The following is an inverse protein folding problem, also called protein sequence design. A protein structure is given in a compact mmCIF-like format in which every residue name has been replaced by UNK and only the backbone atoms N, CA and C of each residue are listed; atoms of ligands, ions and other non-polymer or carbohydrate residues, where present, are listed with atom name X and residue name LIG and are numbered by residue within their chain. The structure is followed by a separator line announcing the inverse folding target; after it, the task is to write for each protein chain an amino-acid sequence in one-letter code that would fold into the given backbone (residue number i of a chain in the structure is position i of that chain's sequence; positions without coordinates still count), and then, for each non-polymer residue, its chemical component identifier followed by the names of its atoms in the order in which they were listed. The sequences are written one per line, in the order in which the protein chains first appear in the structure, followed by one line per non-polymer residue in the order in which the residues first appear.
data_IF_170893018765
#
_entry.id   IF_170893018765
#
_cell.length_a   1.000
_cell.length_b   1.000
_cell.length_c   1.000
_cell.angle_alpha   90.00
_cell.angle_beta   90.00
_cell.angle_gamma   90.00
#
_symmetry.space_group_name_H-M   'P 1'
#
loop_
_entity.id
_entity.type
_entity.pdbx_description
1 polymer ?
#
# COMPACT_ATOMS: atom_id res chain seq x y z
N UNK A 1 -24.41 -15.00 -4.90
CA UNK A 1 -24.45 -16.09 -3.67
C UNK A 1 -23.05 -16.80 -2.90
N UNK A 2 -22.31 -16.42 -2.53
CA UNK A 2 -21.37 -17.16 -1.92
C UNK A 2 -21.56 -18.16 -1.11
N UNK A 3 -20.55 -19.30 -0.35
CA UNK A 3 -21.27 -20.67 0.04
C UNK A 3 -21.46 -19.76 1.51
N UNK A 4 -22.67 -20.02 2.02
CA UNK A 4 -23.41 -20.31 3.18
C UNK A 4 -23.04 -19.13 4.24
N UNK A 5 -23.04 -18.08 4.15
CA UNK A 5 -23.53 -16.93 5.67
C UNK A 5 -22.06 -15.92 5.83
N UNK A 6 -21.12 -16.25 5.17
CA UNK A 6 -19.44 -15.30 5.63
C UNK A 6 -19.37 -14.59 5.27
N UNK A 7 -20.56 -13.76 4.08
CA UNK A 7 -19.89 -12.32 3.32
C UNK A 7 -21.46 -11.78 3.38
N UNK A 8 -22.64 -12.07 4.05
CA UNK A 8 -23.58 -11.51 4.17
C UNK A 8 -23.30 -10.20 5.32
N UNK A 9 -23.56 -8.70 4.99
CA UNK A 9 -23.57 -7.72 5.73
C UNK A 9 -24.65 -6.79 5.19
N UNK A 10 -25.24 -6.36 6.66
CA UNK A 10 -26.42 -5.35 6.31
C UNK A 10 -25.83 -4.20 6.59
N UNK A 11 -26.63 -3.22 5.85
CA UNK A 11 -25.99 -2.19 6.07
C UNK A 11 -27.22 -1.48 6.16
N UNK A 12 -27.48 -0.44 7.84
CA UNK A 12 -28.23 0.35 7.90
C UNK A 12 -27.86 1.77 8.32
N UNK A 13 -28.53 2.91 7.07
CA UNK A 13 -27.87 4.16 7.32
C UNK A 13 -29.00 4.79 8.35
N UNK A 14 -28.32 5.35 9.36
CA UNK A 14 -29.50 6.65 10.40
C UNK A 14 -29.13 7.87 9.92
N UNK A 15 -29.01 8.89 10.63
CA UNK A 15 -28.63 10.40 10.63
C UNK A 15 -26.90 10.26 11.43
N UNK A 16 -26.34 10.36 10.94
CA UNK A 16 -24.91 10.22 11.29
C UNK A 16 -24.09 8.89 11.98
N UNK A 17 -25.08 8.35 12.08
CA UNK A 17 -24.92 6.60 12.13
C UNK A 17 -24.80 6.01 10.86
N UNK A 18 -23.88 5.04 10.49
CA UNK A 18 -24.44 3.63 10.22
C UNK A 18 -24.23 2.49 10.89
N UNK A 19 -24.91 1.63 11.17
CA UNK A 19 -24.95 0.21 10.91
C UNK A 19 -24.54 -0.55 10.31
N UNK A 20 -23.43 -2.11 10.70
CA UNK A 20 -23.25 -2.79 9.58
C UNK A 20 -23.66 -3.93 10.50
N UNK A 21 -24.20 -5.28 10.58
CA UNK A 21 -24.46 -6.25 11.10
C UNK A 21 -24.08 -6.94 9.97
N UNK A 22 -23.13 -7.69 10.62
CA UNK A 22 -22.75 -9.63 9.88
C UNK A 22 -22.27 -10.91 10.24
N UNK A 23 -21.42 -11.52 10.37
CA UNK A 23 -21.48 -12.97 10.98
C UNK A 23 -20.92 -12.44 12.45
N UNK A 24 -20.23 -11.73 12.67
CA UNK A 24 -19.49 -11.34 13.90
C UNK A 24 -20.41 -10.58 14.90
N UNK A 25 -21.14 -9.65 14.41
CA UNK A 25 -22.20 -8.72 15.27
C UNK A 25 -22.32 -8.08 14.40
N UNK A 26 -22.59 -6.90 15.00
CA UNK A 26 -22.98 -5.39 15.28
C UNK A 26 -22.10 -4.40 15.16
N UNK A 27 -21.71 -3.62 13.93
CA UNK A 27 -20.43 -2.50 14.13
C UNK A 27 -21.59 -1.19 14.39
N UNK A 28 -20.98 -0.24 14.73
CA UNK A 28 -21.71 1.25 14.39
C UNK A 28 -20.76 1.98 14.08
N UNK A 29 -20.87 3.00 13.56
CA UNK A 29 -19.93 3.98 12.70
C UNK A 29 -20.37 5.61 12.48
N UNK A 30 -20.10 6.44 13.85
CA UNK A 30 -20.39 7.54 14.09
C UNK A 30 -19.80 8.64 13.11
N UNK A 31 -20.16 9.44 12.65
CA UNK A 31 -19.77 10.43 12.09
C UNK A 31 -19.77 11.76 12.34
N UNK A 32 -19.02 12.84 11.96
CA UNK A 32 -19.44 14.69 11.78
C UNK A 32 -20.50 14.66 10.58
N UNK A 33 -20.70 16.38 10.12
CA UNK A 33 -21.33 16.33 9.17
C UNK A 33 -20.82 15.75 7.99
N UNK A 34 -19.32 16.63 8.11
CA UNK A 34 -18.59 16.35 6.99
C UNK A 34 -18.31 14.84 6.50
N UNK A 35 -18.50 13.93 6.71
CA UNK A 35 -18.52 12.34 6.84
C UNK A 35 -17.39 11.71 7.43
N UNK A 36 -16.55 12.20 8.35
CA UNK A 36 -15.21 11.84 8.47
C UNK A 36 -15.94 11.14 10.03
N UNK A 37 -15.50 9.62 10.09
CA UNK A 37 -15.73 8.91 11.56
C UNK A 37 -15.20 9.72 12.53
N UNK A 38 -15.91 9.97 14.05
CA UNK A 38 -15.59 10.15 14.95
C UNK A 38 -15.65 9.02 15.93
N UNK A 39 -16.48 7.79 15.91
CA UNK A 39 -15.79 6.70 16.75
C UNK A 39 -16.84 5.48 15.85
N UNK A 40 -16.14 4.41 16.02
CA UNK A 40 -16.06 3.21 15.82
C UNK A 40 -17.17 2.42 17.59
N UNK A 41 -17.83 1.43 17.21
CA UNK A 41 -18.19 0.78 18.02
C UNK A 41 -18.17 -0.61 17.79
N UNK A 42 -17.70 -2.27 18.09
CA UNK A 42 -17.36 -2.64 18.03
C UNK A 42 -18.56 -4.02 18.11
N UNK A 43 -18.82 -5.27 17.95
CA UNK A 43 -19.78 -5.85 18.56
C UNK A 43 -19.76 -6.29 19.75
N UNK A 44 -18.51 -6.10 20.74
CA UNK A 44 -18.25 -6.75 21.93
C UNK A 44 -18.46 -5.17 22.90
N UNK A 45 -19.04 -4.18 22.28
CA UNK A 45 -19.11 -2.63 23.10
C UNK A 45 -17.44 -1.98 23.33
N UNK A 46 -16.76 -2.56 22.28
CA UNK A 46 -15.94 -1.69 22.69
C UNK A 46 -15.26 -0.42 21.30
N UNK A 47 -14.63 0.70 21.66
CA UNK A 47 -14.97 1.63 20.95
C UNK A 47 -13.29 2.41 21.02
N UNK A 48 -13.16 2.49 19.72
CA UNK A 48 -12.38 3.39 18.91
C UNK A 48 -13.06 4.36 18.44
N UNK A 49 -12.10 5.72 18.93
CA UNK A 49 -12.20 7.37 18.49
C UNK A 49 -11.20 8.05 17.67
N UNK A 50 -11.72 9.12 16.69
CA UNK A 50 -11.02 9.76 15.88
C UNK A 50 -11.15 11.13 15.75
N UNK A 51 -9.91 11.80 16.13
CA UNK A 51 -9.78 13.09 15.51
C UNK A 51 -9.32 13.87 14.35
N UNK A 52 -10.30 14.61 13.73
CA UNK A 52 -9.73 15.22 12.49
C UNK A 52 -9.55 16.66 12.65
N UNK A 53 -8.80 17.39 11.49
CA UNK A 53 -8.78 18.89 11.37
C UNK A 53 -9.52 19.14 10.35
N UNK A 54 -9.33 20.43 9.99
CA UNK A 54 -10.46 21.23 9.28
C UNK A 54 -10.21 20.70 7.59
N UNK A 55 -9.29 20.15 7.39
CA UNK A 55 -8.57 19.62 5.77
C UNK A 55 -9.06 18.30 5.78
N UNK A 56 -9.75 17.44 6.70
CA UNK A 56 -10.37 16.17 6.81
C UNK A 56 -9.02 15.15 6.67
N UNK A 57 -8.15 15.55 7.89
CA UNK A 57 -6.70 14.82 7.89
C UNK A 57 -6.78 14.17 9.75
N UNK A 58 -6.90 13.13 9.12
CA UNK A 58 -6.65 12.11 10.77
C UNK A 58 -5.54 12.47 12.02
N UNK A 59 -5.94 12.93 12.50
CA UNK A 59 -5.26 13.68 13.76
C UNK A 59 -4.64 12.96 15.10
N UNK A 60 -5.91 12.30 15.39
CA UNK A 60 -5.47 10.89 16.31
C UNK A 60 -6.44 9.96 16.35
N UNK A 61 -5.71 8.85 16.87
CA UNK A 61 -6.74 7.45 17.25
C UNK A 61 -6.68 6.99 18.51
N UNK A 62 -7.74 7.09 18.81
CA UNK A 62 -7.53 6.16 20.41
C UNK A 62 -8.22 4.79 20.32
N UNK A 63 -7.78 4.12 20.79
CA UNK A 63 -8.34 2.68 20.74
C UNK A 63 -9.34 2.31 22.15
N UNK A 64 -9.87 1.04 22.00
CA UNK A 64 -10.38 0.57 23.46
C UNK A 64 -9.60 0.61 24.86
N UNK A 65 -8.29 0.34 24.69
CA UNK A 65 -7.53 -0.22 25.36
C UNK A 65 -6.88 1.13 26.41
N UNK A 66 -7.10 2.76 25.35
CA UNK A 66 -6.74 3.85 25.72
C UNK A 66 -5.43 4.08 25.36
N UNK A 67 -5.08 3.19 24.27
CA UNK A 67 -3.63 3.96 23.05
C UNK A 67 -3.93 4.92 22.29
N UNK A 68 -3.12 5.86 22.10
CA UNK A 68 -3.00 6.65 21.49
C UNK A 68 -2.43 6.98 20.06
N UNK A 69 -2.52 6.96 19.13
CA UNK A 69 -1.64 7.02 17.79
C UNK A 69 -1.99 8.77 17.50
N UNK A 70 -0.77 9.27 16.84
CA UNK A 70 -1.09 10.77 16.13
C UNK A 70 -0.51 10.93 15.06
N UNK A 71 -1.17 11.60 14.34
CA UNK A 71 -0.24 12.06 12.55
C UNK A 71 -0.61 13.30 12.78
N UNK A 72 0.95 13.76 12.27
CA UNK A 72 0.90 15.40 11.94
C UNK A 72 1.00 15.46 10.62
N UNK A 73 1.04 16.39 9.71
CA UNK A 73 0.85 16.66 8.64
C UNK A 73 1.70 18.52 8.35
N UNK A 74 2.24 18.53 6.87
CA UNK A 74 2.67 19.73 6.62
C UNK A 74 1.94 20.24 6.04
N UNK A 75 2.13 21.53 6.64
CA UNK A 75 1.16 22.77 6.25
C UNK A 75 1.51 23.32 4.67
N UNK A 76 2.50 22.77 3.99
CA UNK A 76 2.49 23.41 2.29
C UNK A 76 1.59 22.30 1.34
N UNK A 77 1.05 20.89 1.78
CA UNK A 77 0.91 20.21 0.93
C UNK A 77 -0.08 19.09 1.38
N UNK A 78 -0.71 19.09 2.57
CA UNK A 78 -1.80 18.19 3.51
C UNK A 78 -0.46 16.51 3.78
N UNK A 79 0.42 16.50 3.93
CA UNK A 79 1.01 15.05 3.50
C UNK A 79 1.70 15.20 4.85
N UNK A 80 1.65 13.39 5.34
CA UNK A 80 1.43 13.04 6.73
C UNK A 80 3.32 13.42 6.78
N UNK A 81 3.52 14.18 7.84
CA UNK A 81 5.03 14.72 8.31
C UNK A 81 5.54 13.81 9.15
N UNK A 82 4.59 13.15 10.32
CA UNK A 82 4.99 12.58 11.14
C UNK A 82 3.73 11.49 11.86
N UNK A 83 4.37 10.21 12.07
CA UNK A 83 3.22 9.43 12.69
C UNK A 83 3.79 8.89 14.14
N UNK A 84 3.73 9.33 15.14
CA UNK A 84 3.67 8.57 16.37
C UNK A 84 2.69 7.13 16.90
N UNK A 85 3.55 6.00 16.72
CA UNK A 85 2.59 4.92 17.49
C UNK A 85 2.60 5.37 18.41
N UNK A 86 1.23 4.31 19.23
CA UNK A 86 0.90 4.05 20.68
C UNK A 86 1.64 3.76 21.71
N UNK A 87 2.70 3.51 21.54
CA UNK A 87 4.10 3.09 22.38
C UNK A 87 5.53 4.51 21.98
N UNK A 88 4.76 5.64 21.55
CA UNK A 88 5.40 6.70 21.76
C UNK A 88 6.41 6.30 20.40
N UNK A 89 6.66 5.11 20.00
CA UNK A 89 7.83 4.96 18.35
C UNK A 89 7.33 6.12 17.50
N UNK A 90 8.42 7.23 16.94
CA UNK A 90 7.96 7.62 16.09
C UNK A 90 8.55 7.65 14.39
N UNK A 91 8.29 7.75 13.42
CA UNK A 91 8.15 7.69 12.27
C UNK A 91 7.87 9.47 11.69
N UNK A 92 9.05 9.47 10.51
CA UNK A 92 8.96 11.13 9.87
C UNK A 92 9.30 10.77 8.91
N UNK A 93 8.59 11.64 7.65
CA UNK A 93 7.95 11.70 6.49
C UNK A 93 8.86 12.67 6.04
N UNK A 94 9.74 12.89 4.87
CA UNK A 94 10.09 14.20 4.42
C UNK A 94 9.96 14.14 2.20
N UNK A 95 9.46 14.97 1.91
CA UNK A 95 8.72 15.66 0.36
C UNK A 95 9.76 16.32 -0.13
N UNK A 96 10.14 15.97 -1.34
CA UNK A 96 10.97 17.02 -2.74
C UNK A 96 9.94 17.70 -2.81
N UNK A 97 10.48 19.32 -3.66
CA UNK A 97 9.54 20.13 -3.83
C UNK A 97 8.21 19.99 -4.69
N UNK A 98 8.43 18.57 -5.36
CA UNK A 98 7.10 17.88 -6.18
C UNK A 98 6.29 17.64 -5.45
N UNK A 99 6.37 17.41 -4.05
CA UNK A 99 5.56 16.49 -3.17
C UNK A 99 5.64 15.04 -3.10
N UNK A 100 6.57 14.56 -3.62
CA UNK A 100 6.80 13.19 -3.91
C UNK A 100 7.84 12.90 -2.45
N UNK A 101 7.46 11.84 -1.95
CA UNK A 101 8.16 11.21 -0.79
C UNK A 101 9.64 11.08 -0.83
N UNK A 102 10.40 11.72 -0.05
CA UNK A 102 11.68 11.62 -0.54
C UNK A 102 12.69 10.60 0.58
N UNK A 103 12.18 11.21 2.10
CA UNK A 103 12.98 10.21 3.26
C UNK A 103 11.66 9.73 3.88
N UNK A 104 11.95 8.10 4.48
CA UNK A 104 11.72 8.17 5.93
C UNK A 104 12.32 7.71 6.59
N UNK A 105 12.57 8.24 7.54
CA UNK A 105 13.21 8.26 9.63
C UNK A 105 12.32 7.24 10.13
N UNK A 106 12.92 6.59 10.97
CA UNK A 106 12.21 5.49 11.72
C UNK A 106 12.64 5.71 12.98
N UNK A 107 11.67 5.01 13.99
CA UNK A 107 12.22 5.27 15.74
C UNK A 107 13.51 5.02 16.29
N UNK A 108 14.23 4.41 15.33
CA UNK A 108 15.82 4.02 15.60
C UNK A 108 16.36 5.22 14.94
N UNK A 109 16.03 6.02 14.51
CA UNK A 109 16.76 7.50 13.51
C UNK A 109 17.26 6.92 12.20
N UNK A 110 16.96 5.47 11.74
CA UNK A 110 17.30 4.83 10.39
C UNK A 110 16.43 5.75 9.13
N UNK A 111 17.39 6.02 8.50
CA UNK A 111 16.54 6.95 7.15
C UNK A 111 16.62 6.14 5.66
N UNK A 112 15.67 5.57 5.11
CA UNK A 112 15.61 5.36 3.98
C UNK A 112 15.14 6.81 3.30
N UNK A 113 15.92 6.67 1.76
CA UNK A 113 15.72 8.08 0.79
C UNK A 113 15.17 7.45 -0.42
N UNK A 114 14.99 8.16 -0.89
CA UNK A 114 13.94 7.87 -2.65
C UNK A 114 14.44 8.91 -3.69
N UNK A 115 14.54 8.65 -4.70
CA UNK A 115 14.22 10.00 -5.39
C UNK A 115 13.87 9.32 -6.91
N UNK A 116 13.05 10.16 -7.17
CA UNK A 116 11.65 9.88 -8.45
C UNK A 116 12.46 10.42 -9.59
N UNK A 117 11.77 10.14 -10.96
CA UNK A 117 11.98 10.63 -11.69
C UNK A 117 10.78 12.00 -12.50
N UNK A 118 10.89 12.33 -13.48
CA UNK A 118 10.37 13.32 -13.68
C UNK A 118 8.43 13.09 -13.90
N UNK A 119 8.48 11.95 -14.10
CA UNK A 119 6.89 11.28 -13.91
C UNK A 119 6.54 10.47 -12.85
N UNK A 120 7.80 10.87 -11.37
CA UNK A 120 7.10 10.66 -10.44
C UNK A 120 7.05 9.16 -9.70
N UNK A 121 8.01 8.68 -10.50
CA UNK A 121 8.19 7.04 -10.53
C UNK A 121 9.38 6.63 -9.73
N UNK A 122 9.42 5.67 -8.85
CA UNK A 122 11.02 5.73 -8.05
C UNK A 122 11.91 5.36 -8.62
N UNK A 123 12.92 5.68 -8.87
CA UNK A 123 14.22 5.61 -9.26
C UNK A 123 15.49 5.10 -8.74
N UNK A 124 15.48 5.57 -7.57
CA UNK A 124 16.47 5.03 -6.42
C UNK A 124 16.42 5.09 -5.27
N UNK A 125 16.46 3.82 -4.61
CA UNK A 125 16.05 4.09 -3.14
C UNK A 125 17.23 3.02 -2.53
N UNK A 126 17.55 4.32 -1.30
CA UNK A 126 18.66 4.03 -0.46
C UNK A 126 18.03 3.34 0.72
N UNK A 127 19.02 2.18 1.39
CA UNK A 127 18.58 1.71 2.76
C UNK A 127 19.53 2.87 3.50
N UNK A 128 19.66 2.62 4.68
CA UNK A 128 20.03 3.27 6.29
C UNK A 128 21.76 2.91 6.12
N UNK A 129 21.90 1.47 5.49
CA UNK A 129 23.53 0.98 5.66
C UNK A 129 23.77 1.76 4.47
N UNK A 130 23.42 2.48 3.66
CA UNK A 130 23.62 3.15 1.96
C UNK A 130 23.49 2.23 0.99
N UNK A 131 23.05 1.09 1.02
CA UNK A 131 22.72 -0.05 -0.09
C UNK A 131 21.72 1.38 -1.08
N UNK A 132 22.28 1.01 -2.56
CA UNK A 132 21.31 1.41 -3.17
C UNK A 132 20.70 0.32 -4.42
N UNK A 133 19.44 0.38 -3.74
CA UNK A 133 18.45 -0.30 -4.72
C UNK A 133 17.95 0.70 -6.31
N UNK A 134 18.26 0.55 -7.43
CA UNK A 134 17.45 1.26 -8.74
C UNK A 134 16.79 0.46 -9.57
N UNK A 135 15.71 1.58 -10.04
CA UNK A 135 14.35 0.59 -10.53
C UNK A 135 14.33 1.24 -12.35
N UNK A 136 13.98 0.23 -12.81
CA UNK A 136 14.24 0.85 -14.37
C UNK A 136 12.70 0.76 -14.68
N UNK A 137 11.79 1.49 -15.44
CA UNK A 137 10.62 1.33 -16.31
C UNK A 137 10.60 1.60 -17.64
N UNK A 138 9.55 0.84 -18.55
CA UNK A 138 9.32 1.15 -19.67
C UNK A 138 8.65 2.70 -19.88
N UNK A 139 8.34 2.75 -21.45
CA UNK A 139 8.31 4.29 -21.37
C UNK A 139 6.51 4.61 -20.89
N UNK A 140 5.83 3.31 -20.73
CA UNK A 140 4.13 3.58 -20.29
C UNK A 140 4.45 2.76 -18.57
N UNK A 141 5.64 3.15 -18.22
CA UNK A 141 5.79 3.43 -16.34
C UNK A 141 5.43 2.44 -15.95
N UNK A 142 5.70 0.85 -16.57
CA UNK A 142 5.45 -0.16 -16.10
C UNK A 142 7.18 -0.65 -15.36
N UNK A 143 7.38 -1.42 -14.50
CA UNK A 143 8.83 -2.14 -14.00
C UNK A 143 9.52 -2.77 -14.88
N UNK A 144 10.23 -2.29 -15.14
CA UNK A 144 10.99 -3.14 -16.08
C UNK A 144 12.69 -3.78 -15.39
N UNK A 145 13.15 -3.43 -14.64
CA UNK A 145 14.13 -3.90 -13.83
C UNK A 145 14.47 -3.16 -12.11
N UNK A 146 15.09 -4.35 -11.63
CA UNK A 146 15.82 -4.08 -10.34
C UNK A 146 17.14 -4.41 -10.55
N UNK A 147 17.56 -3.34 -9.97
CA UNK A 147 19.23 -3.62 -10.07
C UNK A 147 19.85 -2.77 -8.79
N UNK A 148 20.88 -3.99 -8.31
CA UNK A 148 21.69 -3.33 -7.02
C UNK A 148 23.20 -4.21 -7.11
N UNK A 149 23.75 -2.83 -6.79
CA UNK A 149 25.64 -2.71 -7.58
C UNK A 149 25.71 -3.20 -8.57
N UNK A 150 25.05 -1.97 -9.80
CA UNK A 150 24.74 -2.45 -11.08
C UNK A 150 24.47 -3.97 -11.60
N UNK A 151 24.24 -5.07 -10.61
CA UNK A 151 23.67 -6.37 -11.20
C UNK A 151 22.25 -6.08 -11.52
N UNK A 152 21.89 -6.99 -12.13
CA UNK A 152 20.25 -6.75 -12.69
C UNK A 152 19.63 -8.08 -11.52
N UNK A 153 18.85 -7.65 -10.70
CA UNK A 153 18.27 -8.66 -9.70
C UNK A 153 16.76 -9.40 -10.32
N UNK A 154 16.00 -8.60 -11.20
CA UNK A 154 14.92 -8.50 -11.87
C UNK A 154 14.91 -8.03 -12.94
N UNK A 155 14.31 -8.94 -14.14
CA UNK A 155 14.55 -7.85 -15.34
C UNK A 155 12.81 -8.51 -15.43
N UNK A 156 11.63 -7.84 -16.21
CA UNK A 156 10.37 -7.94 -16.87
C UNK A 156 10.68 -7.12 -17.87
N UNK A 157 9.84 -8.34 -19.09
CA UNK A 157 9.36 -7.75 -20.20
C UNK A 157 7.79 -8.00 -20.29
N UNK A 158 7.22 -7.38 -21.02
CA UNK A 158 5.67 -7.27 -21.35
C UNK A 158 4.99 -7.25 -22.78
N UNK A 159 4.46 -8.22 -22.92
CA UNK A 159 3.51 -8.58 -24.06
C UNK A 159 2.66 -7.31 -24.26
N UNK A 160 2.28 -6.62 -25.64
CA UNK A 160 1.83 -5.69 -26.10
C UNK A 160 0.58 -5.36 -25.89
N UNK A 161 -0.32 -5.80 -24.68
CA UNK A 161 -1.39 -5.55 -23.58
C UNK A 161 -0.53 -5.32 -22.30
N UNK A 162 0.54 -4.95 -22.24
CA UNK A 162 1.31 -4.71 -20.89
C UNK A 162 1.26 -5.80 -20.11
N UNK A 163 0.63 -7.12 -19.94
CA UNK A 163 1.30 -7.97 -19.29
C UNK A 163 2.75 -8.58 -19.26
N UNK A 164 2.96 -8.69 -17.98
CA UNK A 164 4.24 -9.85 -17.96
C UNK A 164 4.60 -10.84 -18.29
N UNK A 165 5.38 -10.70 -19.72
CA UNK A 165 5.28 -11.98 -20.37
C UNK A 165 6.81 -12.68 -20.38
N UNK A 166 7.63 -12.05 -20.05
CA UNK A 166 8.99 -12.57 -19.52
C UNK A 166 9.58 -12.07 -18.60
N UNK A 167 9.92 -12.90 -16.82
CA UNK A 167 10.22 -12.63 -16.17
C UNK A 167 11.96 -13.36 -16.28
N UNK A 168 13.24 -12.23 -15.89
CA UNK A 168 14.41 -12.63 -15.65
C UNK A 168 14.99 -12.71 -14.08
N UNK A 169 15.58 -13.76 -13.66
CA UNK A 169 16.15 -13.82 -12.46
C UNK A 169 17.37 -13.09 -12.10
N UNK A 170 18.16 -13.58 -10.77
CA UNK A 170 19.42 -12.66 -10.65
C UNK A 170 20.03 -13.66 -11.40
N UNK A 171 20.25 -15.53 -12.04
CA UNK A 171 21.31 -15.55 -12.37
C UNK A 171 20.73 -15.75 -14.16
N UNK A 172 19.84 -14.41 -14.62
CA UNK A 172 19.83 -14.39 -15.80
C UNK A 172 18.87 -15.41 -16.02
N UNK A 173 18.11 -16.17 -15.79
CA UNK A 173 17.21 -17.26 -16.33
C UNK A 173 15.60 -16.81 -16.30
N UNK A 174 15.06 -16.85 -17.10
CA UNK A 174 14.13 -16.44 -18.02
C UNK A 174 12.87 -17.50 -17.68
N UNK A 175 11.55 -16.78 -16.84
CA UNK A 175 10.72 -17.40 -16.94
C UNK A 175 9.61 -16.82 -17.83
N UNK A 176 8.68 -17.75 -18.63
CA UNK A 176 7.50 -17.10 -19.48
C UNK A 176 6.57 -17.25 -19.37
N UNK A 177 5.62 -16.37 -19.74
CA UNK A 177 3.95 -16.50 -19.62
C UNK A 177 3.08 -16.51 -20.44
N UNK A 178 2.39 -17.39 -20.59
CA UNK A 178 1.26 -16.88 -22.05
C UNK A 178 0.25 -16.82 -21.35
N UNK A 179 -0.63 -16.02 -21.84
CA UNK A 179 -1.99 -15.34 -21.66
C UNK A 179 -3.17 -15.80 -22.83
N UNK A 180 -4.22 -15.68 -22.25
CA UNK A 180 -5.70 -16.07 -22.90
C UNK A 180 -5.79 -14.69 -22.95
N UNK A 181 -7.40 -14.75 -24.32
CA UNK A 181 -7.75 -13.58 -25.00
C UNK A 181 -8.50 -12.96 -23.29
N UNK A 182 -8.82 -13.38 -22.17
CA UNK A 182 -9.38 -12.87 -21.59
C UNK A 182 -8.50 -12.53 -20.06
N UNK A 183 -7.00 -12.45 -20.37
CA UNK A 183 -6.10 -11.81 -19.40
C UNK A 183 -5.64 -13.01 -18.07
N UNK A 184 -5.94 -13.96 -18.52
CA UNK A 184 -5.39 -15.15 -17.85
C UNK A 184 -4.44 -15.94 -17.81
N UNK A 185 -3.56 -16.04 -17.25
CA UNK A 185 -2.42 -16.86 -17.45
C UNK A 185 -3.01 -18.49 -18.18
N UNK A 186 -2.19 -19.12 -19.35
CA UNK A 186 -2.73 -20.31 -19.77
C UNK A 186 -1.63 -21.21 -19.46
N UNK A 187 -0.10 -20.43 -19.82
CA UNK A 187 0.82 -21.40 -19.56
C UNK A 187 1.96 -20.73 -19.30
N UNK A 188 3.06 -21.43 -18.08
CA UNK A 188 4.16 -21.04 -17.64
C UNK A 188 5.35 -22.01 -17.58
N UNK A 189 6.56 -21.28 -18.28
CA UNK A 189 7.70 -22.23 -19.12
C UNK A 189 8.45 -21.38 -17.76
N UNK A 190 9.10 -22.58 -17.23
CA UNK A 190 10.50 -22.20 -16.23
C UNK A 190 12.33 -22.52 -17.11
N UNK A 191 13.14 -21.82 -16.50
CA UNK A 191 14.27 -21.98 -17.64
C UNK A 191 15.01 -23.26 -17.56
N UNK A 192 14.37 -24.89 -17.03
CA UNK A 192 14.77 -25.36 -17.59
C UNK A 192 13.83 -25.88 -18.51
N UNK A 193 13.22 -25.50 -19.50
CA UNK A 193 12.15 -26.11 -20.42
C UNK A 193 10.74 -26.70 -19.50
N UNK A 194 10.51 -26.64 -18.89
CA UNK A 194 9.47 -27.20 -17.53
C UNK A 194 8.15 -26.18 -17.97
N UNK A 195 7.17 -26.93 -18.23
CA UNK A 195 5.76 -25.82 -18.05
C UNK A 195 4.93 -26.37 -17.66
N UNK A 196 4.33 -25.93 -17.39
CA UNK A 196 2.60 -25.60 -16.44
C UNK A 196 1.60 -25.31 -17.38
N UNK A 197 0.49 -25.90 -17.81
CA UNK A 197 -0.73 -25.85 -18.43
C UNK A 197 -1.88 -25.37 -16.88
N UNK A 198 -2.58 -23.90 -17.18
CA UNK A 198 -3.27 -23.60 -16.50
C UNK A 198 -4.92 -23.94 -16.71
N UNK A 199 -6.03 -24.33 -16.28
CA UNK A 199 -7.52 -24.12 -16.75
C UNK A 199 -8.17 -23.49 -15.72
N UNK A 200 -9.07 -22.49 -16.19
CA UNK A 200 -9.65 -21.77 -15.49
C UNK A 200 -11.81 -22.21 -16.18
#
# INVERSE_FOLDING_TARGET
TGAEGYYNATLDYGDGCTTVTDGKGIHRYYYDPDGNILREEAPDGSTTTYEWDEFHHLLARHSPAGRVEKFEYNAAHGQLSRYTAADGAEWQYRYDERGLLSNITDPAGQTWTQQCDERGLPVSLVSPQGEETRLAYTPQGLLSGIFRQDERRLGIEYDHHNRPETLTDVMGREHHTEYSGHDLPVKMRGPGGQSVRLQW
#
